data_IF_815500210485
#
_entry.id   IF_815500210485
#
_cell.length_a   1.000
_cell.length_b   1.000
_cell.length_c   1.000
_cell.angle_alpha   90.00
_cell.angle_beta   90.00
_cell.angle_gamma   90.00
#
_symmetry.space_group_name_H-M   'P 1'
#
loop_
_entity.id
_entity.type
_entity.pdbx_description
1 polymer ?
#
# COMPACT_ATOMS: atom_id res chain seq x y z
N UNK A 1 29.54 -28.94 19.56
CA UNK A 1 28.06 -28.98 18.76
C UNK A 1 27.43 -27.98 17.78
N UNK A 2 27.60 -28.06 16.68
CA UNK A 2 27.76 -27.07 15.49
C UNK A 2 25.76 -27.39 15.70
N UNK A 3 25.08 -26.04 15.89
CA UNK A 3 23.83 -26.34 15.90
C UNK A 3 23.75 -25.66 14.57
N UNK A 4 23.54 -26.82 13.35
CA UNK A 4 22.57 -26.49 11.90
C UNK A 4 21.54 -25.56 12.16
N UNK A 5 21.49 -24.27 11.83
CA UNK A 5 20.14 -23.52 11.84
C UNK A 5 19.78 -24.00 10.59
N UNK A 6 18.39 -24.69 10.57
CA UNK A 6 17.69 -24.56 9.26
C UNK A 6 17.12 -23.80 9.01
N UNK A 7 17.91 -23.45 7.63
CA UNK A 7 17.82 -22.34 6.80
C UNK A 7 16.37 -22.22 6.65
N UNK A 8 15.27 -21.36 8.26
CA UNK A 8 14.71 -20.34 8.23
C UNK A 8 14.60 -19.55 6.76
N UNK A 9 13.31 -19.16 6.27
CA UNK A 9 13.18 -19.08 4.56
C UNK A 9 12.73 -17.22 4.79
N UNK A 10 13.14 -16.23 4.11
CA UNK A 10 13.16 -14.96 4.53
C UNK A 10 12.41 -14.55 5.32
N UNK A 11 12.99 -13.74 6.28
CA UNK A 11 11.72 -13.29 7.49
C UNK A 11 11.74 -11.54 7.18
N UNK A 12 11.90 -11.07 5.94
CA UNK A 12 11.71 -9.72 5.65
C UNK A 12 10.98 -9.57 4.07
N UNK A 13 9.39 -9.21 3.96
CA UNK A 13 9.02 -8.85 2.71
C UNK A 13 9.20 -7.62 2.40
N UNK A 14 9.94 -7.21 1.12
CA UNK A 14 10.14 -5.99 0.76
C UNK A 14 8.84 -6.03 -0.89
N UNK A 15 8.17 -5.41 -0.31
CA UNK A 15 6.89 -4.73 -1.49
C UNK A 15 7.21 -4.14 -2.49
N UNK A 16 7.45 -4.73 -3.88
CA UNK A 16 7.53 -3.29 -4.84
C UNK A 16 6.53 -2.76 -5.34
N UNK A 17 6.33 -1.71 -5.35
CA UNK A 17 4.57 -1.20 -5.88
C UNK A 17 4.99 0.00 -7.14
N UNK A 18 4.44 -0.69 -8.42
CA UNK A 18 4.37 0.48 -9.61
C UNK A 18 3.95 1.56 -9.48
N UNK A 19 4.25 2.58 -10.57
CA UNK A 19 3.55 3.67 -10.76
C UNK A 19 2.04 3.87 -11.56
N UNK A 20 1.27 4.89 -12.09
CA UNK A 20 0.56 4.86 -13.34
C UNK A 20 0.56 4.17 -14.26
N UNK A 21 -0.27 3.50 -15.26
CA UNK A 21 -0.06 2.48 -16.51
C UNK A 21 0.62 1.85 -16.45
N UNK A 22 1.46 1.17 -15.30
CA UNK A 22 2.95 0.68 -15.24
C UNK A 22 2.34 -1.01 -14.73
N UNK A 23 3.33 -1.98 -14.74
CA UNK A 23 2.86 -3.91 -14.21
C UNK A 23 4.00 -3.91 -13.33
N UNK A 24 4.08 -5.09 -12.92
CA UNK A 24 5.33 -5.42 -12.14
C UNK A 24 6.43 -5.70 -12.68
N UNK A 25 6.39 -6.05 -14.15
CA UNK A 25 7.72 -5.88 -15.17
C UNK A 25 8.52 -5.08 -14.80
N UNK A 26 8.19 -4.00 -15.21
CA UNK A 26 8.72 -2.57 -14.82
C UNK A 26 9.95 -2.37 -13.57
N UNK A 27 9.35 -3.15 -12.69
CA UNK A 27 10.77 -4.00 -11.22
C UNK A 27 11.53 -4.92 -11.65
N UNK A 28 11.62 -5.76 -13.17
CA UNK A 28 12.14 -7.21 -13.68
C UNK A 28 13.69 -6.52 -12.93
N UNK A 29 14.16 -5.43 -13.37
CA UNK A 29 15.75 -4.64 -13.00
C UNK A 29 16.06 -5.01 -11.60
N UNK A 30 15.31 -4.03 -11.14
CA UNK A 30 15.32 -3.27 -9.54
C UNK A 30 15.29 -4.46 -8.57
N UNK A 31 14.10 -5.21 -9.17
CA UNK A 31 13.45 -7.02 -8.25
C UNK A 31 15.39 -7.28 -8.51
N UNK A 32 15.72 -7.61 -9.64
CA UNK A 32 17.08 -8.36 -9.90
C UNK A 32 18.29 -7.71 -9.12
N UNK A 33 18.33 -6.46 -8.75
CA UNK A 33 19.29 -5.88 -8.20
C UNK A 33 19.58 -5.85 -6.77
N UNK A 34 18.18 -5.83 -6.12
CA UNK A 34 17.46 -5.94 -4.69
C UNK A 34 17.94 -7.73 -4.16
N UNK A 35 18.26 -8.33 -5.20
CA UNK A 35 17.84 -9.40 -4.70
C UNK A 35 19.29 -9.87 -4.32
N UNK A 36 20.27 -9.66 -5.72
CA UNK A 36 21.42 -9.18 -5.68
C UNK A 36 22.28 -8.78 -3.98
N UNK A 37 21.99 -7.62 -3.91
CA UNK A 37 22.37 -6.81 -2.96
C UNK A 37 21.70 -6.66 -1.42
N UNK A 38 20.43 -7.65 -1.38
CA UNK A 38 19.96 -7.84 -0.21
C UNK A 38 20.11 -9.31 0.16
N UNK A 39 20.14 -10.24 -0.60
CA UNK A 39 20.74 -11.49 -0.56
C UNK A 39 19.08 -12.40 -0.07
N UNK A 40 19.32 -13.40 0.57
CA UNK A 40 17.85 -14.30 0.98
C UNK A 40 17.62 -14.43 1.72
N UNK A 41 17.16 -13.58 2.82
CA UNK A 41 16.84 -12.99 3.78
C UNK A 41 15.33 -12.09 3.50
N UNK A 42 15.47 -11.56 2.20
CA UNK A 42 14.55 -10.37 1.62
C UNK A 42 13.74 -11.26 0.50
N UNK A 43 12.68 -11.72 0.58
CA UNK A 43 11.30 -11.87 -0.17
C UNK A 43 11.24 -10.34 -0.74
N UNK A 44 11.20 -10.53 -2.13
CA UNK A 44 11.36 -9.25 -2.68
C UNK A 44 9.73 -9.13 -3.36
N UNK A 45 9.11 -9.02 -4.04
CA UNK A 45 7.78 -8.89 -4.64
C UNK A 45 6.87 -7.62 -4.97
N UNK A 46 7.26 -8.28 -6.44
CA UNK A 46 6.67 -7.05 -7.22
C UNK A 46 5.15 -6.92 -7.35
N UNK A 47 4.18 -6.36 -6.72
CA UNK A 47 2.94 -6.32 -6.53
C UNK A 47 1.88 -5.97 -8.23
N UNK A 48 1.22 -6.86 -7.88
CA UNK A 48 0.29 -6.82 -9.84
C UNK A 48 -1.16 -6.43 -9.27
N UNK A 49 -1.23 -6.26 -8.09
CA UNK A 49 -2.68 -5.72 -7.78
C UNK A 49 -3.23 -4.57 -8.81
N UNK A 50 -2.57 -3.35 -9.19
CA UNK A 50 -3.34 -2.45 -10.06
C UNK A 50 -2.29 -1.86 -11.52
N UNK A 51 -2.09 -3.07 -11.95
CA UNK A 51 -1.94 -3.45 -13.74
C UNK A 51 -2.77 -2.15 -14.75
N UNK A 52 -1.80 -1.36 -15.56
CA UNK A 52 -2.45 -0.87 -16.36
C UNK A 52 -3.52 -0.02 -15.92
N UNK A 53 -4.92 0.37 -16.37
CA UNK A 53 -5.73 0.79 -16.15
C UNK A 53 -6.21 0.76 -14.82
N UNK A 54 -5.78 -0.48 -14.28
CA UNK A 54 -6.53 -0.38 -12.87
C UNK A 54 -5.85 0.65 -11.92
N UNK A 55 -5.31 1.57 -12.13
CA UNK A 55 -4.09 2.55 -11.58
C UNK A 55 -4.90 4.07 -11.63
N UNK A 56 -6.31 3.79 -12.45
CA UNK A 56 -7.24 5.03 -12.18
C UNK A 56 -8.32 4.71 -11.65
N UNK A 57 -8.25 3.66 -10.77
CA UNK A 57 -9.73 3.10 -9.99
C UNK A 57 -9.78 4.57 -9.07
N UNK A 58 -8.76 4.99 -8.74
CA UNK A 58 -8.50 5.93 -7.63
C UNK A 58 -7.76 4.98 -6.18
N UNK A 59 -7.22 6.18 -5.61
CA UNK A 59 -5.88 5.58 -4.50
C UNK A 59 -6.81 4.67 -3.61
N UNK A 60 -8.00 5.03 -3.29
CA UNK A 60 -8.44 3.85 -2.39
C UNK A 60 -8.99 2.57 -2.37
N UNK A 61 -9.65 2.65 -3.46
CA UNK A 61 -9.61 1.33 -4.44
C UNK A 61 -8.23 0.20 -4.46
N UNK A 62 -7.46 1.59 -5.09
CA UNK A 62 -5.98 0.66 -5.30
C UNK A 62 -5.22 0.08 -4.35
N UNK A 63 -5.70 0.89 -3.40
CA UNK A 63 -4.81 0.97 -1.71
C UNK A 63 -5.34 -0.49 -1.25
N UNK A 64 -7.23 -0.40 -1.47
CA UNK A 64 -7.10 -1.58 -0.40
C UNK A 64 -6.67 -2.99 -1.09
N UNK A 65 -6.87 -3.01 -2.86
CA UNK A 65 -6.35 -4.54 -3.56
C UNK A 65 -4.98 -4.60 -3.20
N UNK A 66 -3.96 -3.75 -3.03
CA UNK A 66 -2.48 -3.71 -2.57
C UNK A 66 -2.63 -4.61 -0.87
N UNK A 67 -3.42 -3.85 -0.38
CA UNK A 67 -3.63 -4.58 0.98
C UNK A 67 -3.59 -5.87 1.20
N UNK A 68 -4.98 -6.21 -0.37
CA UNK A 68 -5.55 -7.94 0.46
C UNK A 68 -4.44 -8.29 -0.47
N UNK A 69 -3.79 -8.27 -2.04
CA UNK A 69 -2.33 -8.77 -2.29
C UNK A 69 -1.17 -9.04 -1.10
N UNK A 70 -0.84 -8.05 -0.01
CA UNK A 70 0.21 -8.27 0.30
C UNK A 70 -0.07 -9.44 1.85
N UNK A 71 -1.52 -9.18 2.42
CA UNK A 71 -2.34 -10.17 3.25
C UNK A 71 -2.09 -11.71 2.56
N UNK A 72 -2.32 -12.07 1.33
CA UNK A 72 -2.09 -13.30 0.52
C UNK A 72 -0.63 -13.45 0.92
N UNK A 73 0.23 -12.68 0.19
CA UNK A 73 1.65 -13.22 0.36
C UNK A 73 2.31 -13.39 1.92
N UNK A 74 1.72 -12.80 2.67
CA UNK A 74 2.10 -12.99 4.02
C UNK A 74 1.45 -14.62 4.44
N UNK A 75 0.52 -14.44 4.24
CA UNK A 75 -0.45 -15.85 5.08
C UNK A 75 0.26 -17.44 4.23
N UNK A 76 0.76 -17.02 2.94
CA UNK A 76 1.65 -18.15 2.13
C UNK A 76 3.12 -18.18 2.40
N UNK A 77 3.39 -17.05 3.57
CA UNK A 77 4.89 -17.50 3.99
C UNK A 77 4.84 -17.34 5.46
N UNK A 78 4.99 -18.03 6.14
CA UNK A 78 4.72 -18.14 7.62
C UNK A 78 6.22 -17.75 8.03
N UNK A 79 7.30 -17.73 7.86
CA UNK A 79 8.25 -17.10 8.36
C UNK A 79 8.97 -15.32 8.19
N UNK A 80 7.92 -14.70 7.61
CA UNK A 80 7.99 -13.24 7.85
C UNK A 80 7.62 -13.45 8.78
N UNK A 81 8.21 -11.71 9.08
CA UNK A 81 8.58 -10.97 10.68
C UNK A 81 8.72 -9.74 10.15
N UNK A 82 9.31 -9.08 9.17
CA UNK A 82 9.68 -7.75 8.72
C UNK A 82 8.67 -7.28 7.37
N UNK A 83 8.42 -5.83 6.95
CA UNK A 83 7.79 -5.74 6.16
C UNK A 83 8.04 -3.84 5.59
N UNK A 84 8.52 -3.66 4.56
CA UNK A 84 9.14 -2.52 3.73
C UNK A 84 8.36 -2.40 2.29
N UNK A 85 8.19 -1.29 1.80
CA UNK A 85 7.69 -0.85 0.84
C UNK A 85 8.76 -0.03 0.17
N UNK A 86 9.03 -0.15 -1.39
CA UNK A 86 9.57 0.54 -2.63
C UNK A 86 8.60 0.90 -3.35
N UNK A 87 8.67 2.13 -3.29
CA UNK A 87 7.35 2.49 -3.84
C UNK A 87 7.18 3.71 -4.81
N UNK A 88 6.77 3.48 -6.25
CA UNK A 88 7.09 4.58 -7.44
C UNK A 88 6.10 5.35 -7.78
N UNK A 89 6.07 6.81 -8.23
CA UNK A 89 5.67 7.68 -8.46
C UNK A 89 3.41 7.50 -7.73
N UNK A 90 2.61 7.16 -8.46
CA UNK A 90 1.27 7.10 -8.06
C UNK A 90 1.65 5.74 -6.90
N UNK A 91 2.31 4.96 -6.94
CA UNK A 91 2.20 3.50 -6.60
C UNK A 91 2.71 3.70 -4.78
N UNK A 92 2.95 5.28 -4.77
CA UNK A 92 3.51 5.83 -2.94
C UNK A 92 2.20 5.98 -2.43
N UNK A 93 1.22 6.57 -3.48
CA UNK A 93 -0.08 6.66 -2.46
C UNK A 93 -0.60 5.35 -2.52
N UNK A 94 -0.63 4.47 -3.70
CA UNK A 94 -1.26 3.35 -3.36
C UNK A 94 -0.59 2.59 -1.75
N UNK A 95 0.51 2.35 -1.75
CA UNK A 95 1.42 1.46 -0.83
C UNK A 95 1.21 2.78 1.09
N UNK A 96 0.61 3.96 0.92
CA UNK A 96 0.83 4.79 1.37
C UNK A 96 -0.56 4.38 2.21
N UNK A 97 -2.00 4.64 1.42
CA UNK A 97 -3.36 4.12 1.80
C UNK A 97 -3.21 2.23 2.59
N UNK A 98 -2.43 1.33 1.45
CA UNK A 98 -2.41 0.26 2.08
C UNK A 98 -1.79 0.08 3.62
N UNK A 99 -0.46 0.45 3.46
CA UNK A 99 0.09 0.55 4.96
C UNK A 99 -1.46 1.45 6.56
N UNK A 100 -1.92 2.01 5.75
CA UNK A 100 -2.83 2.93 7.21
C UNK A 100 -3.93 1.88 7.67
N UNK A 101 -4.31 0.81 6.12
CA UNK A 101 -4.80 -0.27 6.52
C UNK A 101 -4.61 -1.37 7.20
N UNK A 102 -3.07 -1.87 6.77
CA UNK A 102 -3.00 -2.80 7.21
C UNK A 102 -2.47 -2.58 9.23
N UNK A 103 -2.15 -1.20 9.23
CA UNK A 103 -1.89 -1.15 10.72
C UNK A 103 -3.29 -0.20 11.29
N UNK A 104 -4.39 -0.05 11.05
CA UNK A 104 -5.02 0.81 11.65
C UNK A 104 -5.65 -0.33 12.52
N UNK A 105 -5.88 0.73 13.79
CA UNK A 105 -6.58 -0.08 14.84
C UNK A 105 -8.24 -0.79 14.57
N UNK A 106 -8.84 -0.13 13.43
CA UNK A 106 -10.09 -0.96 13.00
C UNK A 106 -10.05 -2.38 12.32
N UNK A 107 -8.70 -2.83 11.77
CA UNK A 107 -9.17 -3.55 11.14
C UNK A 107 -8.57 -4.91 12.19
N UNK A 108 -8.85 -4.70 13.58
CA UNK A 108 -8.86 -5.14 14.89
C UNK A 108 -9.97 -5.49 15.39
N UNK A 109 -11.25 -4.77 14.68
CA UNK A 109 -12.56 -4.16 15.38
C UNK A 109 -13.51 -4.22 14.35
N UNK A 110 -13.33 -4.05 12.93
CA UNK A 110 -14.30 -4.06 12.04
C UNK A 110 -14.81 -4.77 11.46
N UNK A 111 -14.84 -6.14 12.24
CA UNK A 111 -15.81 -7.19 11.63
C UNK A 111 -16.64 -7.64 13.44
N UNK A 112 -16.68 -6.98 14.18
CA UNK A 112 -17.30 -6.76 15.89
C UNK A 112 -18.56 -6.50 15.58
N UNK A 113 -18.68 -5.35 15.14
CA UNK A 113 -19.87 -5.00 14.32
C UNK A 113 -21.36 -5.32 13.41
N UNK A 114 -21.40 -6.21 13.06
CA UNK A 114 -22.78 -6.31 12.35
C UNK A 114 -24.11 -6.65 13.27
N UNK A 115 -24.91 -6.18 13.44
CA UNK A 115 -25.71 -6.02 14.40
C UNK A 115 -26.44 -7.30 14.47
N UNK A 116 -26.28 -8.24 14.85
CA UNK A 116 -26.80 -9.54 15.23
C UNK A 116 -27.13 -9.52 16.49
N UNK A 117 -28.70 -9.00 16.27
CA UNK A 117 -29.86 -9.54 17.66
C UNK A 117 -29.80 -10.24 18.33
N UNK A 118 -29.07 -10.29 19.62
CA UNK A 118 -28.85 -11.25 20.50
C UNK A 118 -30.43 -12.16 21.03
N UNK A 119 -30.89 -13.57 21.21
CA UNK A 119 -30.74 -14.02 22.24
C UNK A 119 -29.77 -14.95 23.09
N UNK A 120 -29.70 -14.88 24.23
CA UNK A 120 -28.71 -15.43 25.59
C UNK A 120 -29.09 -16.98 25.33
N UNK A 121 -27.92 -17.24 24.92
CA UNK A 121 -27.49 -18.53 25.97
C UNK A 121 -26.34 -19.24 26.78
N UNK A 122 -26.30 -19.59 27.98
CA UNK A 122 -24.91 -20.01 28.93
C UNK A 122 -24.48 -21.08 28.15
N UNK A 123 -23.32 -21.17 27.42
CA UNK A 123 -22.90 -22.98 28.19
C UNK A 123 -21.34 -23.62 27.18
N UNK A 124 -20.13 -23.51 27.92
CA UNK A 124 -19.21 -24.82 27.04
C UNK A 124 -18.18 -23.82 26.15
N UNK A 125 -16.89 -23.96 26.58
CA UNK A 125 -15.57 -23.20 25.55
C UNK A 125 -15.57 -23.61 24.61
N UNK A 126 -15.20 -22.73 23.52
CA UNK A 126 -14.64 -23.14 22.31
C UNK A 126 -13.87 -22.26 21.60
N UNK A 127 -12.61 -22.37 21.65
CA UNK A 127 -11.38 -22.02 21.10
C UNK A 127 -11.79 -21.51 19.67
N UNK A 128 -12.29 -20.39 19.74
CA UNK A 128 -12.61 -19.75 17.71
C UNK A 128 -10.80 -18.94 17.23
N UNK A 129 -10.64 -20.16 16.69
CA UNK A 129 -9.62 -19.60 15.62
C UNK A 129 -9.49 -18.39 15.16
N UNK A 130 -9.14 -17.10 15.08
CA UNK A 130 -8.95 -15.84 14.87
C UNK A 130 -8.10 -16.20 13.72
N UNK A 131 -8.46 -16.85 12.61
CA UNK A 131 -7.36 -16.89 11.75
C UNK A 131 -7.65 -16.31 10.43
N UNK A 132 -7.55 -14.85 10.09
CA UNK A 132 -7.94 -14.11 9.03
C UNK A 132 -6.86 -13.09 9.12
N UNK A 133 -6.80 -12.09 9.81
CA UNK A 133 -5.87 -11.16 9.54
C UNK A 133 -4.58 -10.71 10.67
N UNK A 134 -4.33 -12.27 11.03
CA UNK A 134 -3.28 -12.04 12.58
C UNK A 134 -1.69 -11.94 11.74
N UNK A 135 -1.58 -11.97 10.42
CA UNK A 135 -0.40 -12.48 9.74
C UNK A 135 0.62 -10.73 9.60
N UNK A 136 -0.42 -9.92 8.85
CA UNK A 136 0.14 -8.44 8.71
C UNK A 136 0.28 -7.73 10.28
N UNK A 137 -0.67 -7.42 10.87
CA UNK A 137 0.09 -6.92 12.23
C UNK A 137 0.48 -7.14 13.00
N UNK A 138 1.06 -8.70 12.94
CA UNK A 138 2.44 -9.21 13.60
C UNK A 138 3.62 -8.87 12.42
N UNK A 139 3.38 -8.35 11.53
CA UNK A 139 4.86 -7.88 10.53
C UNK A 139 5.26 -6.82 11.25
N UNK A 140 6.62 -6.46 11.58
CA UNK A 140 7.29 -5.06 12.23
C UNK A 140 7.69 -4.20 10.95
N UNK A 141 7.15 -3.27 10.72
CA UNK A 141 7.23 -2.21 9.76
C UNK A 141 8.81 -1.66 9.72
N UNK A 142 9.25 -2.06 8.62
CA UNK A 142 10.42 -1.33 8.87
C UNK A 142 11.24 -0.09 8.08
N UNK A 143 11.12 -0.18 6.41
CA UNK A 143 10.95 1.32 5.87
C UNK A 143 9.72 1.36 4.71
N UNK A 144 9.53 2.63 4.29
CA UNK A 144 8.36 2.84 3.55
C UNK A 144 9.54 4.07 2.43
N UNK A 145 9.97 3.44 1.37
CA UNK A 145 10.68 4.40 0.46
C UNK A 145 9.83 4.97 -0.88
N UNK A 146 9.74 5.92 -1.36
CA UNK A 146 8.99 6.61 -2.31
C UNK A 146 10.03 6.95 -3.76
N UNK A 147 9.78 7.05 -4.34
CA UNK A 147 10.81 7.89 -5.71
C UNK A 147 9.75 8.56 -6.61
N UNK A 148 9.67 9.52 -6.69
CA UNK A 148 9.15 10.54 -7.48
C UNK A 148 7.63 10.41 -7.56
N UNK A 149 7.25 10.47 -6.02
CA UNK A 149 5.65 10.16 -5.55
C UNK A 149 5.12 11.34 -5.09
N UNK A 150 3.88 11.91 -6.09
CA UNK A 150 3.16 13.04 -5.85
C UNK A 150 2.40 13.16 -3.88
N UNK A 151 3.22 13.13 -3.30
CA UNK A 151 2.34 13.38 -1.83
C UNK A 151 1.16 14.26 -1.41
N UNK A 152 1.83 15.26 -2.25
CA UNK A 152 0.86 16.79 -2.10
C UNK A 152 0.21 16.78 -3.04
N UNK A 153 -0.80 15.71 -4.10
CA UNK A 153 -0.67 15.75 -5.85
C UNK A 153 0.01 16.36 -6.46
N UNK A 154 -0.50 16.97 -7.79
CA UNK A 154 0.12 17.40 -8.86
C UNK A 154 -0.57 18.79 -9.24
N UNK A 155 0.24 19.71 -9.08
CA UNK A 155 -0.13 21.28 -9.40
C UNK A 155 -0.67 21.77 -10.63
N UNK A 156 -1.83 21.25 -11.31
CA UNK A 156 -2.03 21.95 -12.85
C UNK A 156 -3.28 20.77 -12.96
N UNK A 157 -4.39 22.05 -13.78
CA UNK A 157 -5.75 22.04 -14.10
C UNK A 157 -5.41 21.47 -15.83
N UNK A 158 -5.59 19.98 -15.83
CA UNK A 158 -5.61 19.75 -17.57
C UNK A 158 -4.20 19.36 -17.96
N UNK A 159 -3.54 18.60 -16.85
CA UNK A 159 -1.96 17.66 -17.44
C UNK A 159 -2.03 16.57 -18.06
N UNK A 160 -3.78 16.62 -18.39
CA UNK A 160 -3.74 15.14 -19.43
C UNK A 160 -4.52 15.84 -20.63
N UNK A 161 -3.84 16.15 -21.80
CA UNK A 161 -4.69 16.97 -23.39
C UNK A 161 -4.93 15.61 -23.58
N UNK A 162 -6.21 15.10 -22.95
CA UNK A 162 -6.84 14.13 -23.56
C UNK A 162 -8.35 14.41 -23.92
N UNK A 163 -8.76 14.98 -24.82
CA UNK A 163 -9.84 15.66 -24.95
C UNK A 163 -11.18 14.81 -25.72
N UNK A 164 -11.24 13.44 -25.29
CA UNK A 164 -11.62 12.14 -25.15
C UNK A 164 -12.46 11.87 -23.32
N UNK A 165 -11.80 12.31 -22.55
CA UNK A 165 -12.15 11.90 -20.89
C UNK A 165 -12.95 12.84 -19.69
N UNK A 166 -13.78 13.81 -21.08
CA UNK A 166 -14.78 14.73 -19.94
C UNK A 166 -15.61 14.50 -19.09
N UNK A 167 -15.61 12.97 -19.08
CA UNK A 167 -16.69 12.36 -17.88
C UNK A 167 -16.22 12.05 -16.21
N UNK A 168 -14.63 11.85 -16.33
CA UNK A 168 -13.51 11.18 -15.08
C UNK A 168 -12.93 12.25 -14.72
N UNK A 169 -12.81 13.60 -15.48
CA UNK A 169 -11.87 14.14 -14.47
C UNK A 169 -12.55 15.28 -13.28
N UNK A 170 -14.38 15.12 -13.08
CA UNK A 170 -14.83 14.91 -11.76
C UNK A 170 -14.65 14.29 -10.81
N UNK A 171 -13.88 12.78 -10.95
CA UNK A 171 -13.69 11.95 -9.88
C UNK A 171 -12.56 12.73 -9.20
N UNK A 172 -11.47 13.00 -9.51
CA UNK A 172 -9.90 13.81 -8.78
C UNK A 172 -10.35 15.04 -7.94
N UNK A 173 -11.42 15.64 -8.14
CA UNK A 173 -11.57 17.04 -6.95
C UNK A 173 -12.70 17.05 -7.10
N UNK A 174 -13.02 16.43 -5.99
CA UNK A 174 -14.41 16.91 -5.27
C UNK A 174 -13.52 17.62 -3.83
N UNK A 175 -13.00 18.58 -4.06
CA UNK A 175 -13.15 19.61 -3.13
C UNK A 175 -14.16 20.12 -2.05
N UNK A 176 -14.24 19.39 -0.71
CA UNK A 176 -15.18 19.71 0.06
C UNK A 176 -14.68 21.69 0.15
N UNK A 177 -15.74 22.23 -0.29
CA UNK A 177 -15.75 23.99 -0.13
C UNK A 177 -15.77 23.93 1.21
N UNK A 178 -14.62 24.38 1.99
CA UNK A 178 -14.76 25.54 3.29
C UNK A 178 -14.25 26.91 2.38
N UNK A 179 -15.19 27.88 2.74
CA UNK A 179 -14.98 29.19 2.63
C UNK A 179 -13.77 29.88 3.73
N UNK A 180 -12.94 29.96 3.45
CA UNK A 180 -12.34 31.18 3.70
C UNK A 180 -11.82 32.72 2.97
N UNK A 181 -12.65 33.61 3.59
CA UNK A 181 -12.02 35.14 3.01
C UNK A 181 -10.63 35.51 3.30
N UNK A 182 -10.50 36.13 2.24
CA UNK A 182 -9.22 37.31 2.17
C UNK A 182 -7.99 36.58 1.99
N UNK A 183 -7.34 37.55 0.97
CA UNK A 183 -5.89 37.77 0.88
C UNK A 183 -5.26 37.08 -0.36
N UNK A 184 -5.01 38.01 -1.27
CA UNK A 184 -3.87 37.93 -2.06
C UNK A 184 -2.69 37.09 -1.99
N UNK A 185 -1.98 36.26 -3.12
CA UNK A 185 -1.19 35.70 -3.30
C UNK A 185 -0.25 36.98 -3.83
N UNK A 186 0.81 36.40 -2.61
CA UNK A 186 2.14 37.70 -3.80
C UNK A 186 3.39 36.03 -3.91
N UNK A 187 3.51 36.21 -4.87
CA UNK A 187 4.91 34.93 -5.73
C UNK A 187 6.17 34.97 -4.48
N UNK A 188 6.28 33.65 -4.91
CA UNK A 188 7.53 33.34 -4.25
C UNK A 188 8.09 32.10 -5.03
N UNK A 189 9.23 32.48 -5.80
CA UNK A 189 9.34 30.92 -7.28
C UNK A 189 10.49 30.45 -6.49
N UNK A 190 10.57 29.17 -6.81
CA UNK A 190 11.89 28.33 -7.08
C UNK A 190 13.02 28.28 -6.33
N UNK A 191 12.92 26.81 -5.92
CA UNK A 191 14.56 26.23 -6.15
C UNK A 191 14.49 24.83 -6.76
N UNK A 192 14.85 24.12 -7.41
CA UNK A 192 14.87 22.59 -7.69
C UNK A 192 16.48 23.12 -8.10
N UNK A 193 17.35 21.92 -7.23
CA UNK A 193 18.24 22.28 -7.15
C UNK A 193 18.77 20.38 -7.35
N UNK A 194 19.08 20.31 -8.84
CA UNK A 194 19.71 18.99 -9.25
C UNK A 194 20.88 18.92 -8.79
N UNK A 195 21.19 17.63 -8.36
CA UNK A 195 22.61 16.57 -8.78
C UNK A 195 21.84 15.47 -8.91
#
# INVERSE_FOLDING_TARGET
>A
MDTSKSKQGPDHLLVLVHGIMASPKDWTYGEAVLKRRLGDNFFIYASSSNIYTKTFDGIDIAGRRLTDEVLDVVKKMSSLRKISFLAHSLGGLFARYAIATLYSPETKVARQSSPQIVPISSGSAESRCTSGLCGVAELEPINFITLATPHLGVRGRNQVGIKSYGRLANIFIKERKGSYEGGTLTSLSMAISTL
#
